data_IF_296637099703
#
_entry.id   IF_296637099703
#
_cell.length_a   1.000
_cell.length_b   1.000
_cell.length_c   1.000
_cell.angle_alpha   90.00
_cell.angle_beta   90.00
_cell.angle_gamma   90.00
#
_symmetry.space_group_name_H-M   'P 1'
#
loop_
_entity.id
_entity.type
_entity.pdbx_description
1 polymer ?
#
# COMPACT_ATOMS: atom_id res chain seq x y z
N UNK A 1 27.78 -10.58 -20.08
CA UNK A 1 25.76 -10.68 -19.66
C UNK A 1 26.26 -12.16 -18.97
N UNK A 2 25.29 -12.04 -17.66
CA UNK A 2 24.53 -13.28 -17.55
C UNK A 2 24.18 -14.23 -18.18
N UNK A 3 23.70 -15.32 -18.54
CA UNK A 3 23.25 -16.37 -19.71
C UNK A 3 21.85 -16.12 -19.42
N UNK A 4 21.35 -16.06 -17.76
CA UNK A 4 19.74 -16.10 -17.64
C UNK A 4 19.59 -14.58 -17.50
N UNK A 5 20.01 -13.45 -17.86
CA UNK A 5 19.63 -12.44 -17.85
C UNK A 5 19.01 -12.00 -18.90
N UNK A 6 17.37 -11.73 -18.64
CA UNK A 6 16.42 -11.47 -19.97
C UNK A 6 16.84 -9.60 -21.22
N UNK A 7 17.78 -9.80 -21.89
CA UNK A 7 17.55 -8.55 -22.30
C UNK A 7 16.64 -7.80 -22.97
N UNK A 8 15.63 -8.54 -23.04
CA UNK A 8 14.42 -8.27 -23.61
C UNK A 8 13.40 -8.03 -22.79
N UNK A 9 12.79 -6.83 -22.08
CA UNK A 9 11.83 -6.59 -21.13
C UNK A 9 10.70 -6.38 -21.81
N UNK A 10 9.85 -7.46 -21.79
CA UNK A 10 8.13 -7.27 -22.15
C UNK A 10 7.75 -6.39 -21.52
N UNK A 11 6.74 -5.91 -21.82
CA UNK A 11 5.80 -4.68 -20.89
C UNK A 11 5.33 -5.37 -19.72
N UNK A 12 5.04 -6.86 -19.77
CA UNK A 12 4.78 -7.45 -18.72
C UNK A 12 5.42 -7.97 -17.73
N UNK A 13 6.99 -8.03 -17.93
CA UNK A 13 8.41 -7.94 -16.98
C UNK A 13 8.48 -6.59 -16.44
N UNK A 14 7.49 -5.60 -16.62
CA UNK A 14 8.09 -4.18 -16.22
C UNK A 14 7.17 -4.56 -14.41
N UNK A 15 7.45 -3.28 -13.92
CA UNK A 15 7.18 -2.93 -12.43
C UNK A 15 5.78 -2.00 -12.67
N UNK A 16 4.74 -2.19 -12.10
CA UNK A 16 3.50 -1.65 -12.92
C UNK A 16 2.89 -0.67 -11.80
N UNK A 17 2.99 -1.42 -10.45
CA UNK A 17 2.86 -0.26 -9.23
C UNK A 17 3.81 -1.17 -8.16
N UNK A 18 4.57 0.01 -6.93
CA UNK A 18 5.21 -0.30 -5.74
C UNK A 18 4.00 -0.32 -4.53
N UNK A 19 4.03 -1.06 -4.17
CA UNK A 19 2.97 -1.73 -2.93
C UNK A 19 3.54 -1.89 -1.59
N UNK A 20 3.78 -1.02 -0.64
CA UNK A 20 4.12 -1.16 0.87
C UNK A 20 3.25 -1.11 1.58
N UNK A 21 3.64 -2.80 2.32
CA UNK A 21 2.53 -3.25 3.24
C UNK A 21 3.04 -3.21 4.47
N UNK A 22 2.82 -2.33 5.26
CA UNK A 22 3.19 -2.26 7.40
C UNK A 22 2.17 -2.67 8.08
N UNK A 23 2.11 -3.22 9.42
CA UNK A 23 1.10 -3.51 10.02
C UNK A 23 1.08 -2.71 11.13
N UNK A 24 -0.25 -1.96 11.50
CA UNK A 24 -0.65 -1.16 11.83
C UNK A 24 -0.10 -1.17 13.84
N UNK A 25 -0.03 -2.27 13.91
CA UNK A 25 0.37 -2.56 15.56
C UNK A 25 1.88 -2.59 15.64
N UNK A 26 2.86 -2.75 14.56
CA UNK A 26 4.18 -2.31 14.81
C UNK A 26 5.02 -1.23 13.88
N UNK A 27 4.02 -0.15 13.46
CA UNK A 27 4.36 0.56 12.63
C UNK A 27 5.41 1.40 13.31
N UNK A 28 5.37 1.78 14.76
CA UNK A 28 6.16 2.94 15.41
C UNK A 28 7.54 2.39 15.84
N UNK A 29 7.37 0.95 15.69
CA UNK A 29 8.79 0.12 16.19
C UNK A 29 10.06 -0.38 14.37
N UNK A 30 9.23 0.23 13.40
CA UNK A 30 9.96 0.53 12.26
C UNK A 30 11.82 1.22 12.53
N UNK A 31 12.61 0.42 12.34
CA UNK A 31 13.61 0.86 12.71
C UNK A 31 14.14 2.22 11.49
N UNK A 32 14.51 3.22 11.46
CA UNK A 32 15.44 4.34 10.81
C UNK A 32 16.20 3.74 9.83
N UNK A 33 16.80 2.65 9.88
CA UNK A 33 17.44 2.05 8.70
C UNK A 33 16.50 1.35 8.01
N UNK A 34 15.37 0.75 8.46
CA UNK A 34 14.25 0.23 7.15
C UNK A 34 13.52 1.63 6.76
N UNK A 35 13.63 2.60 7.48
CA UNK A 35 12.76 3.52 6.84
C UNK A 35 13.72 4.04 5.65
N UNK A 36 14.77 3.98 5.93
CA UNK A 36 15.53 4.55 4.95
C UNK A 36 15.25 4.00 3.51
N UNK A 37 15.15 2.80 3.56
CA UNK A 37 15.65 1.75 2.54
C UNK A 37 14.12 1.93 1.82
N UNK A 38 13.33 2.04 2.37
CA UNK A 38 11.41 2.17 1.75
C UNK A 38 11.93 3.85 1.29
N UNK A 39 12.24 4.55 2.02
CA UNK A 39 12.58 5.54 0.96
C UNK A 39 13.58 5.91 -0.07
N UNK A 40 14.21 5.39 -0.21
CA UNK A 40 15.16 4.97 -1.73
C UNK A 40 14.44 4.28 -2.54
N UNK A 41 14.01 3.17 -2.06
CA UNK A 41 12.91 2.24 -3.04
C UNK A 41 12.10 3.06 -3.54
N UNK A 42 11.44 3.77 -2.80
CA UNK A 42 10.18 4.99 -3.12
C UNK A 42 10.73 5.90 -4.24
N UNK A 43 11.90 6.45 -4.07
CA UNK A 43 12.43 7.75 -5.18
C UNK A 43 13.08 7.12 -6.41
N UNK A 44 13.66 5.61 -6.41
CA UNK A 44 13.97 5.00 -7.01
C UNK A 44 12.39 5.27 -8.07
N UNK A 45 11.51 4.58 -7.57
CA UNK A 45 10.49 4.37 -8.01
C UNK A 45 9.68 5.60 -8.79
N UNK A 46 9.96 6.54 -7.96
CA UNK A 46 9.50 7.65 -8.53
C UNK A 46 10.28 8.03 -9.71
N UNK A 47 11.73 7.85 -10.20
CA UNK A 47 12.44 8.27 -11.12
C UNK A 47 11.98 7.57 -12.01
N UNK A 48 11.57 6.69 -12.30
CA UNK A 48 10.69 5.45 -13.29
C UNK A 48 8.97 5.52 -13.55
N UNK A 49 8.80 6.67 -13.07
CA UNK A 49 7.13 6.94 -12.85
C UNK A 49 6.35 5.99 -12.73
N UNK A 50 6.96 4.90 -11.41
CA UNK A 50 6.33 4.17 -11.19
C UNK A 50 4.96 4.64 -9.95
N UNK A 51 3.97 4.21 -9.94
CA UNK A 51 2.93 4.59 -9.22
C UNK A 51 3.03 4.27 -7.84
N UNK A 52 2.93 4.34 -6.38
CA UNK A 52 3.11 3.83 -5.29
C UNK A 52 2.04 4.12 -4.49
N UNK A 53 1.54 3.13 -3.98
CA UNK A 53 0.39 2.50 -2.73
C UNK A 53 0.47 2.25 -1.80
N UNK A 54 0.60 2.45 -0.60
CA UNK A 54 1.03 1.56 0.69
C UNK A 54 -0.24 1.41 1.45
N UNK A 55 -0.27 0.15 2.44
CA UNK A 55 -1.79 -0.64 3.02
C UNK A 55 -0.95 -1.17 3.79
N UNK A 56 -1.96 -0.02 4.99
CA UNK A 56 -1.58 -0.24 6.55
C UNK A 56 -2.69 -1.42 6.97
N UNK A 57 -2.02 -2.50 7.28
CA UNK A 57 -2.51 -3.76 7.96
C UNK A 57 -2.68 -4.30 9.29
N UNK A 58 -3.35 -5.43 9.50
CA UNK A 58 -3.79 -5.69 11.40
C UNK A 58 -4.45 -4.37 11.98
N UNK A 59 -5.11 -3.56 11.13
CA UNK A 59 -5.90 -2.32 11.91
C UNK A 59 -6.94 -2.28 12.83
N UNK A 60 -7.33 -3.64 13.66
CA UNK A 60 -7.73 -3.93 14.35
C UNK A 60 -7.06 -4.61 15.62
N UNK A 61 -5.72 -4.68 15.49
CA UNK A 61 -5.24 -4.87 16.82
C UNK A 61 -3.93 -3.35 16.83
N UNK A 62 -4.07 -2.67 16.42
CA UNK A 62 -3.75 -1.05 16.69
C UNK A 62 -4.78 -0.32 17.24
N UNK A 63 -5.89 -0.58 16.58
CA UNK A 63 -7.25 0.12 17.15
C UNK A 63 -8.09 -1.30 17.29
N UNK A 64 -8.73 -1.44 19.25
CA UNK A 64 -9.58 -2.77 19.62
C UNK A 64 -10.95 -1.95 19.15
N UNK A 65 -10.80 -0.76 19.02
CA UNK A 65 -12.39 0.40 18.91
C UNK A 65 -13.21 -0.39 17.21
N UNK A 66 -12.16 -0.40 16.64
CA UNK A 66 -11.89 -1.20 15.05
C UNK A 66 -12.77 -2.77 14.85
N UNK A 67 -12.41 -3.18 15.91
CA UNK A 67 -12.94 -4.84 16.19
C UNK A 67 -14.14 -5.16 16.50
N UNK A 68 -15.42 -3.94 16.93
CA UNK A 68 -16.81 -3.46 16.55
C UNK A 68 -17.30 -3.38 15.40
N UNK A 69 -16.49 -2.11 14.78
CA UNK A 69 -17.48 -1.32 13.39
C UNK A 69 -16.29 -0.96 12.32
N UNK A 70 -16.14 -2.36 11.23
CA UNK A 70 -14.89 -1.75 10.16
C UNK A 70 -15.28 0.06 9.49
N UNK A 71 -17.09 -0.01 9.47
CA UNK A 71 -17.44 0.92 8.64
C UNK A 71 -17.06 1.98 9.21
N UNK A 72 -16.05 2.55 10.28
CA UNK A 72 -15.43 3.43 11.18
C UNK A 72 -14.48 3.39 10.73
N UNK A 73 -13.19 2.75 10.12
CA UNK A 73 -12.11 2.78 9.80
C UNK A 73 -11.63 3.87 9.82
N UNK A 74 -12.16 4.96 8.55
CA UNK A 74 -12.05 6.08 8.19
C UNK A 74 -12.12 7.50 9.28
N UNK A 75 -12.95 6.76 10.58
CA UNK A 75 -13.39 7.39 11.02
C UNK A 75 -12.72 7.57 12.87
N UNK A 76 -12.04 6.78 12.49
CA UNK A 76 -10.74 6.79 13.82
C UNK A 76 -9.81 7.29 13.98
N UNK A 77 -9.69 7.93 14.83
CA UNK A 77 -8.89 9.05 14.72
C UNK A 77 -7.33 8.36 15.60
N UNK A 78 -7.02 7.35 16.04
CA UNK A 78 -5.69 6.76 16.38
C UNK A 78 -6.00 6.09 14.90
N UNK A 79 -6.30 5.78 14.30
CA UNK A 79 -5.83 4.55 12.49
C UNK A 79 -5.51 6.11 12.21
N UNK A 80 -6.16 7.30 11.77
CA UNK A 80 -5.77 8.12 10.95
C UNK A 80 -4.09 8.97 11.53
N UNK A 81 -3.99 8.84 13.02
CA UNK A 81 -2.77 9.69 13.10
C UNK A 81 -1.33 8.39 12.69
N UNK A 82 -1.93 7.29 13.10
CA UNK A 82 -0.84 6.07 12.14
C UNK A 82 -0.58 5.98 10.63
N UNK A 83 -1.83 6.05 10.03
CA UNK A 83 -1.65 6.27 8.75
C UNK A 83 -1.19 7.80 8.77
N UNK A 84 -0.68 8.96 9.18
CA UNK A 84 -0.37 9.82 8.80
C UNK A 84 1.23 9.87 9.44
N UNK A 85 1.66 9.56 10.02
CA UNK A 85 2.92 9.06 10.83
C UNK A 85 3.73 8.19 9.96
N UNK A 86 2.86 7.03 9.53
CA UNK A 86 3.04 6.17 8.38
C UNK A 86 3.63 6.81 6.50
N UNK A 87 2.35 8.06 6.45
CA UNK A 87 2.94 8.73 5.09
C UNK A 87 4.30 10.01 5.65
N UNK A 88 4.42 9.98 6.24
CA UNK A 88 5.80 10.21 6.68
C UNK A 88 7.13 9.89 6.50
N UNK A 89 6.69 8.69 7.05
CA UNK A 89 7.93 8.01 7.33
C UNK A 89 8.34 7.45 6.30
N UNK A 90 7.35 6.95 5.29
CA UNK A 90 7.81 6.42 4.07
C UNK A 90 7.39 7.23 2.88
N UNK A 91 6.96 8.38 3.01
CA UNK A 91 7.51 9.14 1.85
C UNK A 91 5.72 8.81 0.51
N UNK A 92 4.64 8.56 1.78
CA UNK A 92 3.60 7.76 0.47
C UNK A 92 2.63 8.86 0.88
N UNK A 93 2.17 9.71 0.41
CA UNK A 93 0.90 10.61 0.69
C UNK A 93 -0.31 10.06 0.69
N UNK A 94 -1.29 10.81 2.06
CA UNK A 94 -2.19 10.01 3.01
C UNK A 94 -3.35 9.19 1.86
N UNK A 95 -3.58 10.42 0.73
CA UNK A 95 -4.83 9.51 -0.37
C UNK A 95 -4.27 8.09 -0.86
N UNK A 96 -3.29 7.98 -0.61
CA UNK A 96 -2.55 6.58 -1.21
C UNK A 96 -2.10 5.12 -0.41
N UNK A 97 -3.20 5.74 1.21
CA UNK A 97 -2.54 4.89 1.80
C UNK A 97 -3.96 4.06 2.35
N UNK A 98 -3.79 3.19 2.11
CA UNK A 98 -5.42 2.23 2.32
C UNK A 98 -5.42 1.37 3.78
N UNK A 99 -6.29 1.30 4.37
CA UNK A 99 -6.47 0.86 5.52
C UNK A 99 -7.05 -0.57 5.60
N UNK A 100 -6.42 -2.06 5.93
CA UNK A 100 -6.88 -3.55 5.64
C UNK A 100 -6.81 -4.28 6.94
N UNK A 101 -7.77 -5.12 7.38
CA UNK A 101 -7.82 -5.49 8.08
C UNK A 101 -7.16 -7.14 7.75
N UNK A 102 -6.53 -8.05 8.18
CA UNK A 102 -6.65 -9.60 8.06
C UNK A 102 -7.45 -10.46 8.32
N UNK A 103 -7.26 -11.53 7.73
CA UNK A 103 -8.20 -12.72 8.36
C UNK A 103 -7.45 -12.93 9.35
N UNK A 104 -8.81 -13.23 10.74
CA UNK A 104 -8.23 -13.57 11.49
C UNK A 104 -9.07 -15.25 11.89
N UNK A 105 -8.98 -15.90 12.62
CA UNK A 105 -9.95 -16.65 13.46
C UNK A 105 -11.05 -15.85 14.44
N UNK A 106 -11.64 -15.26 14.23
CA UNK A 106 -12.70 -15.08 15.09
C UNK A 106 -14.12 -14.40 14.47
N UNK A 107 -15.46 -13.88 15.31
CA UNK A 107 -16.67 -14.21 14.91
C UNK A 107 -16.85 -12.81 13.66
N UNK A 108 -15.68 -11.88 12.65
CA UNK A 108 -16.40 -11.08 12.37
C UNK A 108 -16.99 -11.82 11.09
N UNK A 109 -17.89 -11.02 10.48
CA UNK A 109 -18.61 -11.10 9.00
C UNK A 109 -17.34 -11.05 8.14
N UNK A 110 -17.08 -12.15 7.21
CA UNK A 110 -16.09 -12.31 5.98
C UNK A 110 -16.63 -11.31 5.53
N UNK A 111 -17.21 -10.46 4.78
CA UNK A 111 -18.11 -9.84 3.93
C UNK A 111 -17.08 -8.32 4.02
N UNK A 112 -17.09 -7.82 5.44
CA UNK A 112 -16.58 -6.47 6.09
C UNK A 112 -15.46 -6.14 5.58
N UNK A 113 -14.66 -7.56 5.83
CA UNK A 113 -12.79 -7.83 5.57
C UNK A 113 -12.88 -7.85 4.07
N UNK A 114 -13.27 -8.50 3.79
CA UNK A 114 -13.52 -8.65 2.09
C UNK A 114 -13.79 -7.77 1.45
N UNK A 115 -15.03 -6.56 1.37
CA UNK A 115 -14.93 -5.72 0.98
C UNK A 115 -13.80 -4.42 1.29
N UNK A 116 -13.07 -4.80 2.50
CA UNK A 116 -11.98 -3.54 2.61
C UNK A 116 -10.71 -4.11 1.44
N UNK A 117 -10.45 -5.45 1.20
CA UNK A 117 -9.47 -5.98 0.58
C UNK A 117 -10.14 -5.85 -0.64
N UNK A 118 -10.84 -6.08 -1.04
CA UNK A 118 -11.25 -6.00 -2.73
C UNK A 118 -11.36 -3.99 -2.87
N UNK A 119 -11.94 -3.76 -2.22
CA UNK A 119 -11.53 -2.05 -2.21
C UNK A 119 -10.26 -2.07 -2.19
N UNK A 120 -9.30 -2.05 -1.86
CA UNK A 120 -8.04 -1.81 -1.60
C UNK A 120 -7.43 -2.06 -3.34
N UNK A 121 -7.39 -4.06 -3.31
CA UNK A 121 -7.00 -4.27 -4.67
C UNK A 121 -7.76 -3.47 -5.91
N UNK A 122 -9.29 -3.10 -6.27
CA UNK A 122 -9.38 -1.91 -7.25
C UNK A 122 -8.53 -0.90 -7.08
N UNK A 123 -8.52 -0.29 -5.88
CA UNK A 123 -7.76 1.26 -6.03
C UNK A 123 -6.34 0.89 -6.42
N UNK A 124 -5.42 -0.34 -6.25
CA UNK A 124 -3.91 -0.65 -6.99
C UNK A 124 -4.62 -0.54 -8.13
N UNK A 125 -5.27 -1.41 -8.57
CA UNK A 125 -5.51 -1.79 -10.46
C UNK A 125 -5.69 -0.35 -10.60
N UNK A 126 -6.33 0.23 -10.17
CA UNK A 126 -6.74 1.62 -11.30
C UNK A 126 -5.31 2.83 -11.02
N UNK A 127 -4.82 3.13 -9.72
CA UNK A 127 -3.04 3.25 -9.66
C UNK A 127 -2.26 2.83 -10.93
N UNK A 128 -2.63 1.45 -11.25
CA UNK A 128 -1.69 0.92 -12.43
C UNK A 128 -2.11 1.58 -13.41
N UNK A 129 -3.32 1.20 -13.80
CA UNK A 129 -4.25 1.34 -15.38
C UNK A 129 -3.87 2.92 -15.16
N UNK A 130 -4.10 4.00 -14.56
CA UNK A 130 -3.82 5.54 -15.07
C UNK A 130 -2.06 6.08 -15.16
N UNK A 131 -1.16 5.46 -14.29
CA UNK A 131 0.14 5.14 -15.06
C UNK A 131 -0.24 4.54 -16.53
N UNK A 132 -0.50 3.63 -16.93
CA UNK A 132 -0.23 2.70 -18.14
C UNK A 132 -0.46 3.74 -19.16
N UNK A 133 -1.86 4.45 -18.80
CA UNK A 133 -2.31 5.31 -19.93
C UNK A 133 -2.12 6.47 -20.09
N UNK A 134 -1.39 7.00 -18.51
CA UNK A 134 -0.56 7.97 -18.92
C UNK A 134 0.68 8.16 -19.88
N UNK A 135 1.20 6.68 -19.84
CA UNK A 135 2.53 6.84 -20.48
C UNK A 135 2.20 6.41 -21.79
N UNK A 136 0.93 5.50 -22.16
CA UNK A 136 0.78 5.63 -23.83
C UNK A 136 0.32 6.80 -24.31
N UNK A 137 -0.30 7.85 -24.01
CA UNK A 137 -0.79 9.47 -24.29
C UNK A 137 0.82 9.84 -24.56
N UNK A 138 1.72 9.89 -23.62
CA UNK A 138 2.81 10.65 -24.47
C UNK A 138 3.95 10.32 -25.15
N UNK A 139 3.01 8.86 -25.76
CA UNK A 139 4.12 8.48 -26.83
C UNK A 139 3.87 8.62 -28.17
N UNK A 140 2.17 9.17 -27.98
CA UNK A 140 1.66 9.31 -29.23
C UNK A 140 2.64 11.24 -30.00
#
# INVERSE_FOLDING_TARGET
GDQFYNTTVNPNDEVHVLVCVIPADTADQIEDEVITKVQEIRRAASELDIPQVAIITRIDKACPKLKKKLKKVYKSTTLKEKMEQLSVNVGIPMNCIFPVKNYTKGPKSKDEVDSLILSTLAQIINCGEDSMNHKMNQSE
#
